data_IF_483636617497
#
_entry.id   IF_483636617497
#
_cell.length_a   1.000
_cell.length_b   1.000
_cell.length_c   1.000
_cell.angle_alpha   90.00
_cell.angle_beta   90.00
_cell.angle_gamma   90.00
#
_symmetry.space_group_name_H-M   'P 1'
#
loop_
_entity.id
_entity.type
_entity.pdbx_description
1 polymer ?
#
# COMPACT_ATOMS: atom_id res chain seq x y z
N UNK A 1 0.13 -10.15 12.90
CA UNK A 1 -0.91 -10.26 11.25
C UNK A 1 -0.84 -8.50 11.13
N UNK A 2 -0.53 -8.59 9.60
CA UNK A 2 -0.50 -6.57 9.37
C UNK A 2 -1.71 -6.54 8.96
N UNK A 3 -2.14 -5.72 9.04
CA UNK A 3 -3.59 -4.99 8.63
C UNK A 3 -3.21 -3.90 7.61
N UNK A 4 -3.69 -3.82 6.36
CA UNK A 4 -3.60 -3.46 5.09
C UNK A 4 -4.65 -2.52 4.68
N UNK A 5 -4.57 -1.26 4.62
CA UNK A 5 -5.78 -0.77 4.14
C UNK A 5 -5.91 -0.19 2.89
N UNK A 6 -6.04 -0.80 1.83
CA UNK A 6 -6.10 -0.34 0.34
C UNK A 6 -7.01 0.78 -0.13
N UNK A 7 -6.63 1.93 -0.13
CA UNK A 7 -7.29 3.17 -0.50
C UNK A 7 -7.31 3.19 -2.44
N UNK A 8 -8.83 3.68 -2.50
CA UNK A 8 -8.87 3.90 -3.99
C UNK A 8 -9.71 4.90 -4.51
N UNK A 9 -10.36 5.32 -5.64
CA UNK A 9 -11.53 6.37 -5.80
C UNK A 9 -12.68 5.43 -5.78
N UNK A 10 -13.03 4.15 -5.47
CA UNK A 10 -14.54 3.11 -5.21
C UNK A 10 -14.52 2.94 -6.43
N UNK A 11 -14.39 2.57 -7.23
CA UNK A 11 -14.92 1.62 -8.72
C UNK A 11 -14.84 0.09 -8.58
N UNK A 12 -15.48 0.04 -9.43
CA UNK A 12 -15.76 -1.31 -10.17
C UNK A 12 -14.45 -2.73 -9.90
N UNK A 13 -13.28 -1.60 -10.87
CA UNK A 13 -12.08 -2.29 -10.22
C UNK A 13 -11.41 -2.44 -9.13
N UNK A 14 -12.55 -2.14 -8.25
CA UNK A 14 -11.60 -2.10 -6.96
C UNK A 14 -12.27 -3.52 -6.25
N UNK A 15 -13.41 -3.68 -7.09
CA UNK A 15 -14.19 -4.90 -6.28
C UNK A 15 -13.24 -6.43 -6.79
N UNK A 16 -13.03 -6.41 -7.98
CA UNK A 16 -12.07 -7.30 -8.24
C UNK A 16 -10.93 -8.05 -7.92
N UNK A 17 -10.34 -6.95 -7.73
CA UNK A 17 -8.81 -6.67 -6.83
C UNK A 17 -9.41 -7.07 -5.70
N UNK A 18 -9.86 -6.55 -4.61
CA UNK A 18 -10.15 -7.08 -3.17
C UNK A 18 -10.56 -8.66 -3.54
N UNK A 19 -11.59 -9.13 -3.82
CA UNK A 19 -11.80 -11.04 -4.37
C UNK A 19 -10.38 -11.56 -4.68
N UNK A 20 -9.65 -10.83 -5.50
CA UNK A 20 -7.91 -11.58 -6.32
C UNK A 20 -7.15 -11.34 -5.01
N UNK A 21 -6.96 -10.57 -4.14
CA UNK A 21 -6.09 -10.58 -3.36
C UNK A 21 -6.60 -11.33 -1.90
N UNK A 22 -7.89 -11.34 -1.30
CA UNK A 22 -8.43 -12.14 -0.56
C UNK A 22 -8.42 -13.54 -0.68
N UNK A 23 -8.47 -14.15 -1.96
CA UNK A 23 -8.42 -15.46 -2.62
C UNK A 23 -6.75 -15.65 -2.25
N UNK A 24 -6.01 -15.06 -3.01
CA UNK A 24 -4.46 -15.28 -2.94
C UNK A 24 -4.01 -15.30 -1.58
N UNK A 25 -4.20 -14.73 -0.70
CA UNK A 25 -4.06 -14.74 1.08
C UNK A 25 -3.89 -16.16 1.05
N UNK A 26 -5.58 -16.74 1.05
CA UNK A 26 -5.76 -17.96 1.41
C UNK A 26 -5.05 -19.37 0.79
N UNK A 27 -4.76 -18.92 -0.56
CA UNK A 27 -3.84 -19.91 -1.63
C UNK A 27 -2.44 -19.67 -0.89
N UNK A 28 -1.80 -19.05 -0.84
CA UNK A 28 -1.19 -18.58 -0.15
C UNK A 28 -0.26 -18.91 1.41
N UNK A 29 -1.57 -19.31 2.31
CA UNK A 29 -1.55 -19.75 3.66
C UNK A 29 -0.87 -18.08 4.15
N UNK A 30 -1.38 -17.18 3.68
CA UNK A 30 -0.90 -15.63 4.09
C UNK A 30 -1.83 -15.35 5.49
N UNK A 31 -3.04 -16.09 5.56
CA UNK A 31 -4.16 -15.36 6.56
C UNK A 31 -4.11 -15.30 7.94
N UNK A 32 -2.56 -15.77 8.58
CA UNK A 32 -2.38 -15.42 9.84
C UNK A 32 -0.89 -14.08 9.73
N UNK A 33 -0.43 -13.73 8.75
CA UNK A 33 0.28 -12.98 8.40
C UNK A 33 -0.32 -11.72 8.27
N UNK A 34 -1.43 -12.06 7.01
CA UNK A 34 -1.71 -10.17 6.35
C UNK A 34 -3.55 -10.59 6.59
N UNK A 35 -4.09 -9.37 6.77
CA UNK A 35 -5.02 -9.02 5.73
C UNK A 35 -5.57 -7.94 5.27
N UNK A 36 -6.39 -7.84 3.93
CA UNK A 36 -6.37 -6.59 2.93
C UNK A 36 -7.65 -6.37 3.20
N UNK A 37 -8.18 -5.18 3.80
CA UNK A 37 -9.51 -4.13 3.32
C UNK A 37 -9.04 -3.29 1.71
N UNK A 38 -10.41 -2.78 1.73
CA UNK A 38 -10.37 -1.48 0.76
C UNK A 38 -11.25 -0.85 1.40
N UNK A 39 -11.46 0.62 0.99
CA UNK A 39 -12.17 1.45 1.37
C UNK A 39 -11.60 3.12 0.39
N UNK A 40 -12.63 3.96 0.02
CA UNK A 40 -12.43 4.87 -0.36
C UNK A 40 -11.38 5.57 0.27
N UNK A 41 -10.64 6.42 -0.46
CA UNK A 41 -9.29 7.33 -0.22
C UNK A 41 -9.98 8.30 1.26
N UNK A 42 -11.17 8.76 0.92
CA UNK A 42 -11.80 9.73 1.95
C UNK A 42 -11.73 9.41 3.29
N UNK A 43 -11.95 7.73 3.19
CA UNK A 43 -12.23 7.30 4.60
C UNK A 43 -11.08 7.10 5.28
N UNK A 44 -9.84 7.54 4.90
CA UNK A 44 -8.64 6.88 5.43
C UNK A 44 -8.08 7.53 6.88
N UNK A 45 -8.44 8.77 7.01
CA UNK A 45 -8.58 9.39 8.20
C UNK A 45 -9.85 8.82 9.70
N UNK A 46 -10.04 8.34 8.58
CA UNK A 46 -11.44 7.76 9.85
C UNK A 46 -11.20 6.33 9.81
N UNK A 47 -10.76 5.83 9.63
CA UNK A 47 -10.46 4.19 9.33
C UNK A 47 -8.69 3.69 9.61
N UNK A 48 -8.08 4.62 10.00
CA UNK A 48 -6.13 4.28 10.09
C UNK A 48 -5.94 4.01 11.10
N UNK A 49 -7.04 4.14 12.21
CA UNK A 49 -6.28 3.26 13.49
C UNK A 49 -6.34 1.78 13.64
N UNK A 50 -7.28 1.27 12.54
CA UNK A 50 -7.69 0.04 12.48
C UNK A 50 -6.99 -0.61 11.71
N UNK A 51 -5.67 -0.20 11.13
CA UNK A 51 -4.67 -0.77 10.67
C UNK A 51 -2.95 -0.09 10.76
N UNK A 52 -2.45 -0.84 10.31
CA UNK A 52 -0.95 -0.71 9.96
C UNK A 52 -0.09 -0.18 9.11
N UNK A 53 -0.81 0.11 8.04
CA UNK A 53 -0.40 0.82 6.47
C UNK A 53 -1.17 0.64 6.15
N UNK A 54 -1.43 2.19 5.24
CA UNK A 54 -2.50 3.04 4.22
C UNK A 54 -1.38 2.56 2.59
N UNK A 55 -2.27 1.60 1.93
CA UNK A 55 -1.48 1.61 0.78
C UNK A 55 -2.61 2.13 -0.42
N UNK A 56 -2.13 3.27 -1.31
CA UNK A 56 -3.31 4.01 -1.94
C UNK A 56 -2.54 3.60 -3.30
N UNK A 57 -3.69 3.85 -4.35
CA UNK A 57 -3.79 3.23 -5.82
C UNK A 57 -3.13 5.05 -6.36
N UNK A 58 -2.29 4.46 -7.57
CA UNK A 58 -1.51 5.46 -8.05
C UNK A 58 -1.87 6.53 -9.01
N UNK A 59 -3.19 6.07 -9.03
CA UNK A 59 -4.08 7.13 -9.38
C UNK A 59 -4.69 8.68 -8.46
N UNK A 60 -4.57 8.10 -7.58
CA UNK A 60 -4.71 8.65 -6.23
C UNK A 60 -3.85 9.91 -5.82
N UNK A 61 -2.71 10.12 -6.45
CA UNK A 61 -1.29 10.68 -5.72
C UNK A 61 -1.45 12.28 -5.17
N UNK A 62 -2.54 12.72 -5.97
CA UNK A 62 -2.47 14.26 -5.94
C UNK A 62 -2.90 14.62 -4.50
N UNK A 63 -4.08 13.38 -4.29
CA UNK A 63 -4.66 13.70 -3.14
C UNK A 63 -4.12 13.16 -1.97
N UNK A 64 -2.97 12.21 -1.97
CA UNK A 64 -1.87 12.38 -1.05
C UNK A 64 -1.49 13.25 -0.29
N UNK A 65 -1.09 14.09 -1.62
CA UNK A 65 -0.08 14.94 -0.92
C UNK A 65 -0.86 16.37 -0.43
N UNK A 66 -2.16 16.42 -0.71
CA UNK A 66 -3.26 17.45 0.05
C UNK A 66 -3.45 17.12 1.30
N UNK A 67 -3.56 16.02 1.18
CA UNK A 67 -4.20 14.70 2.58
C UNK A 67 -2.95 14.79 3.45
N UNK A 68 -1.60 14.23 3.17
CA UNK A 68 -0.99 14.39 4.26
C UNK A 68 -0.11 15.90 4.90
N UNK A 69 -0.26 16.52 4.09
CA UNK A 69 -0.57 18.41 4.46
C UNK A 69 -1.19 18.77 5.59
N UNK A 70 -2.19 18.15 5.35
CA UNK A 70 -3.73 18.34 6.16
C UNK A 70 -3.78 17.52 7.52
N UNK A 71 -3.30 16.20 7.09
CA UNK A 71 -3.06 15.20 8.43
C UNK A 71 -1.90 14.63 8.84
N UNK A 72 -0.95 15.79 9.09
CA UNK A 72 0.55 15.56 9.63
C UNK A 72 1.00 15.13 11.13
N UNK A 73 -0.41 14.65 11.47
CA UNK A 73 -0.47 13.75 12.95
C UNK A 73 -0.50 12.17 12.83
N UNK A 74 -1.00 12.31 11.64
CA UNK A 74 -1.22 10.79 11.04
C UNK A 74 0.13 9.89 11.34
N UNK A 75 -0.35 9.07 12.62
CA UNK A 75 1.58 7.85 12.63
C UNK A 75 1.27 6.72 12.28
N UNK A 76 1.00 6.68 11.00
CA UNK A 76 0.85 5.42 10.05
C UNK A 76 1.68 5.60 8.95
N UNK A 77 2.24 4.94 8.03
CA UNK A 77 3.07 4.68 6.78
C UNK A 77 1.49 5.11 5.44
N UNK A 78 2.00 5.85 4.84
CA UNK A 78 0.71 6.32 3.81
C UNK A 78 2.18 5.86 2.43
N UNK A 79 1.89 4.72 1.86
CA UNK A 79 2.14 4.73 0.95
C UNK A 79 1.82 4.87 -0.52
N UNK A 80 2.55 5.14 -1.26
CA UNK A 80 1.13 4.91 -3.08
C UNK A 80 2.55 4.12 -3.93
N UNK A 81 1.17 3.18 -4.49
CA UNK A 81 1.59 1.24 -4.97
C UNK A 81 2.12 2.09 -6.31
N UNK A 82 3.33 1.51 -6.58
CA UNK A 82 3.46 1.35 -8.02
C UNK A 82 2.73 1.21 -8.82
N UNK A 83 2.85 1.86 -10.40
CA UNK A 83 1.81 1.29 -10.87
C UNK A 83 1.71 -0.15 -11.48
N UNK A 84 2.48 -0.24 -12.27
CA UNK A 84 2.72 -2.04 -12.48
C UNK A 84 2.65 -3.07 -11.21
N UNK A 85 2.93 -2.55 -10.15
CA UNK A 85 2.21 -3.59 -8.33
C UNK A 85 1.39 -3.44 -8.52
N UNK A 86 0.45 -2.40 -8.64
CA UNK A 86 -1.28 -2.20 -8.47
C UNK A 86 -1.71 -2.84 -9.60
N UNK A 87 -1.11 -3.22 -10.98
CA UNK A 87 -1.66 -3.84 -11.77
C UNK A 87 -1.70 -5.78 -11.50
N UNK A 88 -0.81 -5.95 -11.08
CA UNK A 88 -0.51 -7.13 -10.59
C UNK A 88 -1.29 -7.61 -9.49
N UNK A 89 -1.04 -6.79 -8.34
CA UNK A 89 -1.79 -6.70 -6.98
C UNK A 89 -1.66 -8.38 -6.81
N UNK A 90 -0.18 -8.91 -6.45
CA UNK A 90 0.28 -10.20 -5.96
C UNK A 90 -0.17 -9.81 -4.63
N UNK A 91 -0.60 -10.94 -3.62
CA UNK A 91 -0.70 -10.94 -2.20
C UNK A 91 0.79 -11.23 -1.25
N UNK A 92 1.75 -11.68 -1.81
CA UNK A 92 3.05 -12.08 -1.44
C UNK A 92 3.61 -11.21 -1.49
N UNK A 93 3.82 -10.00 -2.74
CA UNK A 93 4.81 -9.06 -2.76
C UNK A 93 4.33 -7.51 -2.28
N UNK A 94 3.09 -7.60 -1.64
CA UNK A 94 2.23 -6.83 -1.07
C UNK A 94 2.45 -6.64 0.07
N UNK A 95 2.39 -8.08 0.83
CA UNK A 95 3.13 -8.52 2.32
C UNK A 95 4.30 -8.17 2.41
N UNK A 96 5.17 -8.63 1.70
CA UNK A 96 6.62 -8.00 1.76
C UNK A 96 6.96 -6.59 1.97
N UNK A 97 6.12 -5.33 0.58
CA UNK A 97 6.46 -4.57 0.93
C UNK A 97 5.36 -3.29 1.92
N UNK A 98 4.80 -4.21 2.14
CA UNK A 98 4.22 -3.80 3.96
C UNK A 98 4.98 -4.00 4.75
N UNK A 99 5.63 -4.84 4.92
CA UNK A 99 6.38 -5.06 6.16
C UNK A 99 7.45 -4.30 6.08
N UNK A 100 8.62 -3.83 5.03
CA UNK A 100 9.66 -2.93 4.45
C UNK A 100 8.85 -1.14 4.97
N UNK A 101 7.62 -1.08 4.71
CA UNK A 101 7.26 0.69 4.87
C UNK A 101 6.89 0.07 6.08
N UNK A 102 6.48 -0.40 7.07
CA UNK A 102 6.19 -0.66 8.41
C UNK A 102 7.20 -0.24 9.05
N UNK A 103 8.02 -1.17 8.97
CA UNK A 103 9.46 -0.75 9.41
C UNK A 103 10.32 0.36 8.96
N UNK A 104 10.69 0.94 7.77
CA UNK A 104 11.01 1.88 7.33
C UNK A 104 10.20 3.33 7.91
N UNK A 105 9.44 3.35 7.83
CA UNK A 105 8.32 4.65 8.67
C UNK A 105 8.47 4.54 10.09
N UNK A 106 8.26 3.39 10.94
CA UNK A 106 9.45 3.62 11.92
C UNK A 106 10.10 4.33 12.37
N UNK A 107 11.55 4.88 11.16
CA UNK A 107 12.81 5.18 11.25
C UNK A 107 12.17 6.38 11.02
N UNK A 108 11.37 7.29 9.79
CA UNK A 108 11.75 7.72 9.29
C UNK A 108 10.86 8.87 9.67
N UNK A 109 9.19 8.55 10.05
CA UNK A 109 7.84 9.48 10.02
C UNK A 109 7.39 10.34 9.76
N UNK A 110 8.02 10.06 8.12
CA UNK A 110 7.65 10.65 7.11
C UNK A 110 6.54 10.03 5.84
N UNK A 111 5.72 10.92 5.90
CA UNK A 111 4.09 11.13 4.77
C UNK A 111 4.32 11.95 3.42
N UNK A 112 3.63 11.36 2.06
CA UNK A 112 4.24 9.69 1.82
C UNK A 112 5.30 9.40 2.37
N UNK A 113 5.73 7.84 2.07
CA UNK A 113 6.69 7.09 2.57
C UNK A 113 6.65 6.46 0.99
N UNK A 114 8.32 6.78 1.12
CA UNK A 114 9.05 6.23 -0.22
C UNK A 114 9.84 4.90 -0.30
N UNK A 115 10.50 4.17 -0.68
CA UNK A 115 11.60 3.43 -0.24
C UNK A 115 12.68 4.32 -1.02
N UNK A 116 13.68 4.04 -1.20
CA UNK A 116 14.98 5.02 -1.46
C UNK A 116 14.82 4.81 -2.91
N UNK A 117 15.13 5.41 -3.38
CA UNK A 117 14.81 5.85 -5.39
C UNK A 117 13.84 5.64 -5.51
N UNK A 118 12.71 5.34 -5.29
CA UNK A 118 10.83 5.51 -5.65
C UNK A 118 9.93 6.76 -5.30
N UNK A 119 11.04 8.17 -5.42
CA UNK A 119 10.59 9.54 -5.13
C UNK A 119 9.36 9.85 -5.54
N UNK A 120 9.79 9.51 -7.20
CA UNK A 120 8.93 9.43 -8.44
C UNK A 120 8.12 8.05 -8.80
N UNK A 121 6.80 7.89 -7.93
CA UNK A 121 6.17 6.85 -7.91
C UNK A 121 5.42 6.19 -9.39
N UNK A 122 5.75 7.53 -10.05
CA UNK A 122 4.96 7.27 -11.86
C UNK A 122 6.04 6.81 -12.55
N UNK A 123 7.53 6.66 -11.91
CA UNK A 123 8.18 6.51 -13.22
C UNK A 123 9.25 4.79 -12.88
N UNK A 124 8.23 4.05 -11.55
CA UNK A 124 8.63 2.79 -10.75
C UNK A 124 8.31 1.89 -11.69
N UNK A 125 8.80 1.32 -11.87
CA UNK A 125 8.79 0.35 -12.93
C UNK A 125 8.51 -1.43 -12.53
N UNK A 126 8.65 -1.55 -11.26
CA UNK A 126 8.28 -2.72 -10.60
C UNK A 126 6.83 -3.60 -10.28
N UNK A 127 6.93 -4.51 -10.69
CA UNK A 127 5.68 -5.14 -10.26
C UNK A 127 5.77 -5.55 -8.95
N UNK A 128 6.81 -6.34 -8.80
CA UNK A 128 6.83 -6.87 -7.23
C UNK A 128 7.71 -6.06 -5.98
N UNK A 129 7.82 -6.44 -4.94
CA UNK A 129 7.99 -5.93 -3.72
C UNK A 129 9.53 -5.72 -3.63
N UNK A 130 9.39 -4.16 -3.06
CA UNK A 130 11.21 -3.51 -3.51
C UNK A 130 12.46 -4.35 -3.31
N UNK A 131 12.34 -4.81 -2.42
CA UNK A 131 13.53 -6.04 -2.00
C UNK A 131 13.60 -7.35 -2.94
N UNK A 132 12.26 -7.76 -3.49
CA UNK A 132 12.89 -8.60 -4.56
C UNK A 132 13.10 -7.95 -5.81
N UNK A 133 12.49 -6.84 -6.12
CA UNK A 133 12.93 -6.54 -7.23
C UNK A 133 14.35 -5.94 -7.23
N UNK A 134 15.01 -5.41 -6.28
CA UNK A 134 16.71 -5.32 -6.26
C UNK A 134 17.82 -6.71 -5.90
N UNK A 135 16.93 -7.71 -5.99
CA UNK A 135 17.65 -9.40 -5.43
C UNK A 135 17.86 -9.60 -7.36
N UNK A 136 17.04 -8.86 -7.78
CA UNK A 136 16.80 -9.56 -9.47
C UNK A 136 18.03 -8.68 -10.99
N UNK A 137 18.57 -7.62 -9.72
CA UNK A 137 19.30 -6.70 -10.49
C UNK A 137 20.95 -6.81 -9.47
#
# INVERSE_FOLDING_TARGET
MIKILICCLGGFSSSAMVKKVKSEIIENNLQKEMSVDFSPFMNANKLYHEYDVIMVCPHTRYEVNGFVKKHYDLNIPIYVLPPKMYGQMNAKELYIDAVDIIDGYNDSKTNPWHFKGEEEIMTVQRACSYRNFKKAF
#
